data_IF_478303910235
#
_entry.id   IF_478303910235
#
_cell.length_a   1.000
_cell.length_b   1.000
_cell.length_c   1.000
_cell.angle_alpha   90.00
_cell.angle_beta   90.00
_cell.angle_gamma   90.00
#
_symmetry.space_group_name_H-M   'P 1'
#
loop_
_entity.id
_entity.type
_entity.pdbx_description
1 polymer ?
#
# COMPACT_ATOMS: atom_id res chain seq x y z
N UNK A 1 -9.23 12.59 -7.77
CA UNK A 1 -8.18 12.85 -7.00
C UNK A 1 -7.05 12.20 -7.43
N UNK A 2 -6.16 12.21 -8.55
CA UNK A 2 -5.28 11.32 -8.43
C UNK A 2 -4.66 10.96 -6.86
N UNK A 3 -4.44 10.34 -6.28
CA UNK A 3 -3.54 9.91 -4.85
C UNK A 3 -2.38 10.51 -5.82
N UNK A 4 -1.41 11.60 -4.28
CA UNK A 4 -0.02 11.82 -4.46
C UNK A 4 1.00 10.40 -4.28
N UNK A 5 1.80 10.32 -5.24
CA UNK A 5 2.92 9.08 -4.87
C UNK A 5 4.42 9.15 -4.79
N UNK A 6 4.65 8.34 -4.17
CA UNK A 6 6.06 8.19 -3.68
C UNK A 6 7.24 8.84 -5.08
N UNK A 7 8.54 9.58 -4.81
CA UNK A 7 9.15 9.76 -6.32
C UNK A 7 9.86 8.63 -6.48
N UNK A 8 10.29 8.41 -7.24
CA UNK A 8 11.57 7.12 -8.01
C UNK A 8 12.52 7.11 -7.37
N UNK A 9 13.01 8.05 -6.96
CA UNK A 9 14.55 8.37 -5.92
C UNK A 9 14.29 7.65 -4.34
N UNK A 10 13.26 8.12 -4.04
CA UNK A 10 12.78 8.04 -2.88
C UNK A 10 12.65 6.13 -2.39
N UNK A 11 11.72 5.56 -3.77
CA UNK A 11 11.83 4.43 -3.88
C UNK A 11 12.93 3.66 -3.75
N UNK A 12 13.70 3.88 -4.55
CA UNK A 12 15.02 3.29 -5.16
C UNK A 12 15.89 2.94 -3.05
N UNK A 13 16.10 4.86 -2.75
CA UNK A 13 16.43 4.47 -1.56
C UNK A 13 16.11 4.07 -0.16
N UNK A 14 14.98 4.35 -0.27
CA UNK A 14 14.12 3.50 0.53
C UNK A 14 14.05 1.95 0.33
N UNK A 15 13.70 1.35 -0.81
CA UNK A 15 13.57 -0.40 -0.70
C UNK A 15 14.90 -0.89 -1.16
N UNK A 16 15.95 -0.03 -1.33
CA UNK A 16 17.12 -0.62 -2.10
C UNK A 16 16.87 -1.45 -3.40
N UNK A 17 16.08 -1.38 -4.11
CA UNK A 17 15.66 -1.52 -5.46
C UNK A 17 15.49 -0.91 -6.73
N UNK A 18 15.59 -1.41 -7.99
CA UNK A 18 16.14 -0.71 -9.27
C UNK A 18 14.77 -0.12 -9.57
N UNK A 19 15.43 1.08 -10.58
CA UNK A 19 14.83 1.90 -11.30
C UNK A 19 13.45 1.25 -11.96
N UNK A 20 13.78 0.39 -12.36
CA UNK A 20 11.99 -0.31 -13.10
C UNK A 20 11.09 -0.93 -12.05
N UNK A 21 11.51 -1.65 -10.89
CA UNK A 21 10.79 -1.71 -9.99
C UNK A 21 9.62 -0.69 -9.25
N UNK A 22 11.04 0.32 -9.23
CA UNK A 22 10.63 1.53 -8.22
C UNK A 22 9.52 2.30 -9.43
N UNK A 23 9.42 2.09 -10.63
CA UNK A 23 8.25 2.76 -11.52
C UNK A 23 7.48 1.93 -11.36
N UNK A 24 7.13 0.57 -11.74
CA UNK A 24 6.38 -0.25 -11.18
C UNK A 24 5.55 -0.08 -10.48
N UNK A 25 6.39 0.33 -8.94
CA UNK A 25 5.40 0.36 -7.78
C UNK A 25 4.50 1.61 -7.70
N UNK A 26 5.82 2.94 -8.77
CA UNK A 26 4.93 4.58 -8.46
C UNK A 26 3.89 4.53 -9.40
N UNK A 27 3.88 3.70 -11.09
CA UNK A 27 2.64 3.41 -11.13
C UNK A 27 1.70 2.96 -11.04
N UNK A 28 1.54 1.85 -9.72
CA UNK A 28 0.83 0.99 -9.10
C UNK A 28 -0.12 2.02 -7.97
N UNK A 29 0.62 3.17 -7.15
CA UNK A 29 0.35 3.88 -6.28
C UNK A 29 -0.55 5.13 -7.23
N UNK A 30 -0.45 5.30 -8.69
CA UNK A 30 -0.91 6.19 -9.31
C UNK A 30 -2.03 6.33 -9.64
N UNK A 31 -1.82 4.85 -10.31
CA UNK A 31 -2.91 4.14 -11.61
C UNK A 31 -4.38 3.59 -10.96
N UNK A 32 -4.98 4.33 -9.70
CA UNK A 32 -6.43 4.71 -9.12
C UNK A 32 -7.10 3.49 -9.47
N UNK A 33 -7.71 4.51 -11.03
CA UNK A 33 -9.20 3.24 -11.49
C UNK A 33 -9.02 2.12 -12.13
N UNK A 34 -7.50 2.59 -13.38
CA UNK A 34 -7.18 1.16 -14.35
C UNK A 34 -6.27 0.26 -13.84
N UNK A 35 -6.17 -0.30 -12.29
CA UNK A 35 -5.54 -1.18 -12.10
C UNK A 35 -5.63 -2.83 -13.05
N UNK A 36 -7.42 -2.99 -12.88
CA UNK A 36 -7.82 -3.79 -13.84
C UNK A 36 -7.17 -4.04 -15.45
N UNK A 37 -7.21 -2.77 -15.92
CA UNK A 37 -7.00 -3.01 -17.17
C UNK A 37 -4.89 -3.29 -17.61
N UNK A 38 -4.24 -2.71 -16.19
CA UNK A 38 -2.88 -2.73 -15.74
C UNK A 38 -2.90 -4.29 -15.20
N UNK A 39 -3.49 -4.64 -14.81
CA UNK A 39 -3.54 -6.78 -14.19
C UNK A 39 -3.91 -7.20 -15.47
N UNK A 40 -4.82 -7.09 -16.29
CA UNK A 40 -5.53 -8.13 -17.78
C UNK A 40 -4.72 -7.65 -18.96
N UNK A 41 -4.22 -6.31 -19.15
CA UNK A 41 -3.27 -6.44 -20.79
C UNK A 41 -2.00 -6.35 -20.86
N UNK A 42 -2.11 -7.81 -21.38
CA UNK A 42 -0.67 -8.68 -21.54
C UNK A 42 0.35 -8.56 -20.75
N UNK A 43 1.17 -9.17 -19.60
CA UNK A 43 2.40 -10.08 -19.57
C UNK A 43 3.62 -9.13 -18.97
N UNK A 44 3.36 -8.11 -18.34
CA UNK A 44 4.00 -7.32 -17.55
C UNK A 44 3.20 -7.07 -16.05
N UNK A 45 3.80 -7.81 -14.87
CA UNK A 45 3.93 -7.25 -14.05
C UNK A 45 3.28 -7.85 -12.50
N UNK A 46 2.06 -8.45 -12.73
CA UNK A 46 1.78 -9.21 -11.66
C UNK A 46 0.75 -10.60 -11.55
N UNK A 47 1.84 -10.93 -12.07
CA UNK A 47 0.70 -12.53 -12.27
C UNK A 47 0.09 -13.27 -10.91
N UNK A 48 0.57 -13.02 -9.82
CA UNK A 48 -0.12 -13.65 -8.43
C UNK A 48 -1.72 -12.38 -8.36
N UNK A 49 -1.50 -11.54 -8.37
CA UNK A 49 -2.76 -10.66 -8.27
C UNK A 49 -3.62 -10.74 -9.63
N UNK A 50 -3.35 -11.42 -11.10
CA UNK A 50 -3.96 -11.60 -12.08
C UNK A 50 -4.38 -13.24 -11.78
N UNK A 51 -4.02 -13.64 -11.32
CA UNK A 51 -4.38 -14.96 -10.71
C UNK A 51 -5.35 -14.78 -9.90
N UNK A 52 -5.29 -14.43 -8.86
CA UNK A 52 -6.50 -13.83 -7.80
C UNK A 52 -7.65 -13.25 -8.01
N UNK A 53 -7.21 -12.51 -9.46
CA UNK A 53 -8.31 -11.88 -9.29
C UNK A 53 -9.41 -12.72 -10.16
N UNK A 54 -8.97 -13.76 -11.01
CA UNK A 54 -9.85 -14.79 -11.59
C UNK A 54 -10.62 -15.43 -10.64
N UNK A 55 -10.01 -15.78 -9.27
CA UNK A 55 -10.25 -16.92 -8.36
C UNK A 55 -11.61 -15.84 -7.54
N UNK A 56 -11.58 -14.81 -8.04
CA UNK A 56 -12.71 -13.93 -7.18
C UNK A 56 -14.35 -14.31 -7.79
N UNK A 57 -15.23 -14.21 -7.26
CA UNK A 57 -16.63 -14.26 -7.43
C UNK A 57 -16.93 -13.05 -7.58
N UNK A 58 -16.31 -12.05 -7.08
CA UNK A 58 -17.49 -10.60 -7.04
C UNK A 58 -16.19 -9.60 -7.33
N UNK A 59 -15.81 -8.59 -8.46
CA UNK A 59 -14.46 -7.74 -8.61
C UNK A 59 -14.28 -7.23 -7.19
N UNK A 60 -13.24 -7.05 -6.93
CA UNK A 60 -12.60 -6.38 -5.62
C UNK A 60 -12.67 -5.19 -5.73
N UNK A 61 -12.78 -3.70 -4.68
CA UNK A 61 -12.79 -2.69 -4.93
C UNK A 61 -11.29 -2.33 -5.66
N UNK A 62 -11.42 -0.95 -6.29
CA UNK A 62 -10.44 -0.78 -7.10
C UNK A 62 -8.59 -0.89 -6.20
N UNK A 63 -8.76 -0.17 -4.73
CA UNK A 63 -7.65 -0.11 -3.98
C UNK A 63 -7.27 -1.34 -3.46
N UNK A 64 -8.10 -2.22 -3.04
CA UNK A 64 -7.60 -3.81 -2.86
C UNK A 64 -6.98 -4.65 -3.87
N UNK A 65 -7.76 -3.97 -5.52
CA UNK A 65 -6.47 -4.28 -6.19
C UNK A 65 -4.98 -3.92 -6.17
N UNK A 66 -5.24 -2.60 -6.05
CA UNK A 66 -4.12 -2.05 -6.29
C UNK A 66 -2.95 -2.09 -4.47
N UNK A 67 -3.44 -2.55 -3.68
CA UNK A 67 -2.77 -3.12 -2.70
C UNK A 67 -2.34 -4.86 -2.80
N UNK A 68 -2.94 -5.46 -3.45
CA UNK A 68 -2.63 -6.75 -4.02
C UNK A 68 -1.25 -6.25 -5.03
N UNK A 69 -1.32 -5.52 -5.67
CA UNK A 69 -0.32 -5.57 -6.99
C UNK A 69 1.25 -4.90 -5.90
N UNK A 70 0.65 -4.10 -4.52
CA UNK A 70 1.91 -3.66 -4.26
C UNK A 70 2.28 -4.87 -3.15
N UNK A 71 1.54 -5.63 -2.89
CA UNK A 71 2.17 -6.76 -2.25
C UNK A 71 3.23 -7.50 -2.57
N UNK A 72 2.36 -7.89 -4.24
CA UNK A 72 2.99 -8.93 -5.50
C UNK A 72 4.61 -7.99 -5.71
N UNK A 73 4.61 -6.43 -5.87
CA UNK A 73 5.95 -6.16 -6.09
C UNK A 73 6.45 -5.71 -5.09
N UNK A 74 6.22 -5.88 -3.74
CA UNK A 74 7.26 -5.98 -2.47
C UNK A 74 7.15 -7.32 -1.96
N UNK A 75 7.25 -7.95 -3.17
CA UNK A 75 7.49 -9.55 -2.51
C UNK A 75 7.19 -9.93 -0.68
N UNK A 76 5.67 -9.26 -0.11
CA UNK A 76 5.37 -9.28 0.67
C UNK A 76 4.40 -10.48 0.65
N UNK A 77 4.53 -11.19 2.29
CA UNK A 77 3.59 -12.89 2.92
C UNK A 77 2.27 -12.33 2.27
N UNK A 78 1.57 -13.57 1.78
CA UNK A 78 0.16 -13.13 1.87
C UNK A 78 -0.76 -13.27 2.79
N UNK A 79 -1.63 -12.47 2.62
CA UNK A 79 -2.62 -12.04 3.62
C UNK A 79 -2.06 -10.38 4.08
N UNK A 80 -0.76 -9.87 3.36
CA UNK A 80 -0.19 -8.91 3.75
C UNK A 80 -1.23 -7.56 3.67
N UNK A 81 -2.28 -7.35 3.79
CA UNK A 81 -3.17 -5.83 4.20
C UNK A 81 -3.25 -5.64 4.95
N UNK A 82 -3.01 -4.86 5.62
CA UNK A 82 -3.80 -3.99 7.37
C UNK A 82 -4.22 -2.65 7.01
N UNK A 83 -5.60 -3.00 7.41
CA UNK A 83 -6.25 -1.52 7.27
C UNK A 83 -6.27 -1.19 8.50
N UNK A 84 -5.40 0.03 9.66
CA UNK A 84 -5.17 0.56 10.37
C UNK A 84 -6.09 1.88 10.21
N UNK A 85 -7.13 1.51 11.35
CA UNK A 85 -8.23 3.08 12.13
C UNK A 85 -7.25 3.23 13.22
N UNK A 86 -6.09 4.57 12.57
CA UNK A 86 -5.89 5.02 13.88
C UNK A 86 -7.29 5.83 14.95
N UNK A 87 -7.34 4.97 15.50
CA UNK A 87 -8.53 6.01 16.90
C UNK A 87 -7.74 7.05 17.52
N UNK A 88 -7.66 8.04 16.93
CA UNK A 88 -7.33 9.64 17.46
C UNK A 88 -8.98 9.88 18.32
N UNK A 89 -9.01 9.72 19.61
CA UNK A 89 -9.74 9.68 20.68
C UNK A 89 -10.56 10.97 20.29
N UNK A 90 -10.70 11.91 19.41
CA UNK A 90 -11.48 12.39 18.66
C UNK A 90 -12.07 11.85 17.85
N UNK A 91 -13.43 12.51 17.57
CA UNK A 91 -14.63 11.81 16.80
C UNK A 91 -13.98 12.14 14.95
N UNK A 92 -12.99 12.27 14.55
CA UNK A 92 -12.40 11.87 13.02
C UNK A 92 -11.23 10.73 13.00
N UNK A 93 -11.81 9.63 13.37
CA UNK A 93 -10.53 8.18 13.02
C UNK A 93 -9.76 8.46 11.43
N UNK A 94 -8.34 8.89 11.44
CA UNK A 94 -7.85 8.77 10.81
C UNK A 94 -7.70 7.38 10.21
N UNK A 95 -7.72 7.41 8.64
CA UNK A 95 -7.76 6.00 8.23
C UNK A 95 -6.28 5.98 7.61
N UNK A 96 -5.40 4.81 8.06
CA UNK A 96 -4.56 4.20 7.07
C UNK A 96 -4.47 2.78 6.60
N UNK A 97 -3.99 2.27 5.25
CA UNK A 97 -3.59 1.34 5.07
C UNK A 97 -2.67 0.72 4.88
N UNK A 98 -1.78 -0.43 4.59
CA UNK A 98 -0.54 -0.49 4.27
C UNK A 98 -0.30 -1.97 3.91
N UNK A 99 0.86 -1.87 3.21
CA UNK A 99 1.05 -3.64 3.04
C UNK A 99 2.22 -3.90 4.16
N UNK A 100 1.39 -4.98 4.95
CA UNK A 100 1.89 -5.70 6.05
C UNK A 100 3.51 -6.68 5.88
N UNK A 101 4.01 -6.73 6.02
CA UNK A 101 5.52 -7.01 6.09
C UNK A 101 6.07 -8.45 6.93
N UNK A 102 4.52 -8.71 7.39
CA UNK A 102 4.94 -9.28 8.84
C UNK A 102 5.85 -8.75 9.89
N UNK A 103 6.61 -7.73 9.67
CA UNK A 103 7.56 -7.18 10.88
C UNK A 103 6.92 -6.04 11.01
N UNK A 104 6.94 -5.39 12.01
CA UNK A 104 6.06 -3.88 12.22
C UNK A 104 7.21 -2.28 11.96
N UNK A 105 9.12 -3.12 11.84
CA UNK A 105 9.74 -2.54 11.91
C UNK A 105 10.34 -2.12 10.54
N UNK A 106 9.88 -3.31 9.30
CA UNK A 106 9.96 -3.72 7.87
C UNK A 106 9.68 -2.38 7.04
N UNK A 107 9.99 -2.16 6.09
CA UNK A 107 9.74 -0.57 5.30
C UNK A 107 8.27 -1.34 4.19
N UNK A 108 7.56 -0.60 4.21
CA UNK A 108 6.45 -0.72 3.66
C UNK A 108 6.05 0.49 3.07
N UNK A 109 5.00 0.54 2.29
CA UNK A 109 4.33 1.62 2.01
C UNK A 109 2.74 1.80 2.61
N UNK A 110 2.63 3.02 2.97
CA UNK A 110 0.79 3.40 3.71
C UNK A 110 0.06 4.58 2.57
N UNK A 111 -1.04 4.07 2.90
CA UNK A 111 -1.93 5.39 1.80
C UNK A 111 -2.75 5.72 3.42
N UNK A 112 -2.29 7.64 3.17
CA UNK A 112 -3.65 8.32 4.23
C UNK A 112 -4.59 8.38 3.43
N UNK A 113 -5.94 8.03 3.83
CA UNK A 113 -6.72 8.38 3.13
C UNK A 113 -7.10 9.85 3.70
N UNK A 114 -6.70 10.51 4.42
CA UNK A 114 -7.59 11.85 4.80
C UNK A 114 -6.38 12.88 3.66
N UNK A 115 -5.02 12.49 3.60
CA UNK A 115 -4.37 13.55 2.82
C UNK A 115 -4.31 12.84 1.12
N UNK A 116 -4.98 11.78 1.28
CA UNK A 116 -5.07 11.19 -0.40
C UNK A 116 -3.92 10.95 -1.15
N UNK A 117 -2.59 10.43 -0.08
CA UNK A 117 -1.52 9.77 -0.69
C UNK A 117 -0.48 8.59 0.19
N UNK A 118 0.37 8.85 -0.91
CA UNK A 118 1.35 7.84 -0.58
C UNK A 118 2.07 8.13 0.58
N UNK A 119 3.15 7.19 0.93
CA UNK A 119 4.24 7.84 1.81
C UNK A 119 5.14 6.09 1.87
N UNK A 120 6.30 6.15 2.36
CA UNK A 120 7.01 5.41 2.85
C UNK A 120 7.86 5.61 4.22
N UNK A 121 7.40 4.29 5.27
CA UNK A 121 7.36 4.37 6.62
C UNK A 121 7.91 2.71 6.89
N UNK A 122 7.64 2.60 8.27
CA UNK A 122 7.15 1.15 8.62
C UNK A 122 6.08 1.11 9.76
N UNK A 123 5.17 0.34 9.89
CA UNK A 123 4.63 0.16 10.42
C UNK A 123 4.63 1.31 12.11
N UNK A 124 5.76 0.01 12.70
CA UNK A 124 6.55 1.40 14.02
C UNK A 124 6.29 2.38 14.10
N UNK A 125 6.90 3.27 12.77
CA UNK A 125 6.84 4.92 12.91
C UNK A 125 5.44 5.49 12.88
N UNK A 126 4.64 4.54 12.30
CA UNK A 126 3.00 4.96 12.33
C UNK A 126 2.15 4.85 13.64
N UNK A 127 2.16 3.95 14.27
CA UNK A 127 1.78 3.83 15.63
C UNK A 127 2.66 4.59 17.10
N UNK A 128 3.90 4.51 16.51
CA UNK A 128 4.67 5.64 17.67
C UNK A 128 4.27 7.36 17.71
N UNK A 129 3.89 7.46 16.16
CA UNK A 129 3.57 9.05 15.73
C UNK A 129 2.16 9.26 15.91
N UNK A 130 1.01 8.38 16.42
CA UNK A 130 -0.52 8.78 16.37
C UNK A 130 -0.54 7.51 17.17
N UNK A 131 -0.55 6.79 17.71
CA UNK A 131 -0.88 6.57 19.51
C UNK A 131 -0.75 7.15 20.56
N UNK A 132 -1.35 8.03 21.47
CA UNK A 132 -0.46 8.50 22.50
C UNK A 132 -0.55 7.55 23.21
N UNK A 133 1.13 7.39 23.51
CA UNK A 133 1.59 6.25 24.90
C UNK A 133 1.16 6.78 26.11
N UNK A 134 0.20 8.21 26.32
CA UNK A 134 -0.06 8.78 27.71
C UNK A 134 -1.62 7.98 27.97
N UNK A 135 -2.21 7.06 27.66
CA UNK A 135 -3.84 6.58 27.45
C UNK A 135 -3.61 5.07 28.31
N UNK A 136 -2.56 4.90 29.02
CA UNK A 136 -2.36 3.77 30.11
C UNK A 136 -3.13 4.42 31.29
N UNK A 137 -4.43 4.58 32.06
CA UNK A 137 -4.58 5.07 33.15
C UNK A 137 -6.32 3.91 33.65
#
# INVERSE_FOLDING_TARGET
MTPEAPSIKKLVEFFGIDKTKARSIREVCKTGANAVELSLTAGVGFPQTASWLKDCWHLPKKREIQFKMLQEALEAPNDSIRVCPVLAHTLDAHRFECVDMADPYVRTIIFDYEKNRWFLGTWGDLVEKYEPWDTII
#
